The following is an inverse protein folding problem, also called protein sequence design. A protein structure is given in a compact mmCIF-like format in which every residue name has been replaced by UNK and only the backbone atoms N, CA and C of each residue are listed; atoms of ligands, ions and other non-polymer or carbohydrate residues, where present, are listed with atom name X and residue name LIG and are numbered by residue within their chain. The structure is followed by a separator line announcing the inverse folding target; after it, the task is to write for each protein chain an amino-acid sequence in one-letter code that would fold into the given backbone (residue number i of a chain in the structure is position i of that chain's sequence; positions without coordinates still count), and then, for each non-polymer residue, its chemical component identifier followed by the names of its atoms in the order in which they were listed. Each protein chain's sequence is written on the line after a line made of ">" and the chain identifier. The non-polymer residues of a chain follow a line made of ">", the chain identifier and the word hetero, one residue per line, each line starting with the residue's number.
data_IF_678545552312
#
_entry.id   IF_678545552312
#
_cell.length_a   1.000
_cell.length_b   1.000
_cell.length_c   1.000
_cell.angle_alpha   90.00
_cell.angle_beta   90.00
_cell.angle_gamma   90.00
#
_symmetry.space_group_name_H-M   'P 1'
#
loop_
_entity.id
_entity.type
_entity.pdbx_description
1 polymer ?
#
# COMPACT_ATOMS: atom_id res chain seq x y z
N UNK A 1 -7.12 9.04 15.33
CA UNK A 1 -7.78 8.85 14.06
C UNK A 1 -7.12 7.79 12.64
N UNK A 2 -7.03 7.26 12.16
CA UNK A 2 -6.49 6.68 11.27
C UNK A 2 -6.85 6.91 9.57
N UNK A 3 -5.49 7.27 8.74
CA UNK A 3 -5.51 7.60 7.52
C UNK A 3 -6.50 7.18 6.95
N UNK A 4 -6.82 6.23 7.22
CA UNK A 4 -8.41 5.41 6.59
C UNK A 4 -9.93 5.73 6.94
N UNK A 5 -10.30 6.50 8.01
CA UNK A 5 -10.88 6.70 8.75
C UNK A 5 -11.13 8.60 7.96
N UNK A 6 -9.85 9.17 7.80
CA UNK A 6 -10.33 10.32 7.28
C UNK A 6 -10.16 10.54 5.98
N UNK A 7 -10.94 10.21 5.24
CA UNK A 7 -11.05 10.68 3.84
C UNK A 7 -10.52 12.63 3.50
N UNK A 8 -9.48 12.86 4.18
CA UNK A 8 -8.98 14.25 3.79
C UNK A 8 -7.40 14.23 3.34
N UNK A 9 -6.89 13.54 2.95
CA UNK A 9 -5.85 14.00 2.39
C UNK A 9 -6.65 14.04 1.05
N UNK A 10 -7.31 15.42 0.15
CA UNK A 10 -7.49 15.16 -0.91
C UNK A 10 -6.70 15.39 -1.49
N UNK A 11 -7.54 15.48 -3.02
CA UNK A 11 -6.22 15.70 -4.43
C UNK A 11 -5.69 16.97 -3.96
N UNK A 12 -6.81 17.81 -3.70
CA UNK A 12 -6.38 19.82 -3.87
C UNK A 12 -5.13 19.82 -2.63
N UNK A 13 -5.35 19.23 -1.81
CA UNK A 13 -4.65 19.90 -0.71
C UNK A 13 -3.04 18.73 -1.42
N UNK A 14 -3.03 17.81 -2.21
CA UNK A 14 -1.44 17.21 -2.57
C UNK A 14 -1.16 17.89 -3.55
N UNK A 15 -2.22 18.71 -4.69
CA UNK A 15 -1.61 19.41 -5.47
C UNK A 15 -0.91 20.63 -5.62
N UNK A 16 -0.97 21.03 -4.38
CA UNK A 16 -0.38 22.63 -3.97
C UNK A 16 1.02 22.11 -3.59
N UNK A 17 1.10 20.78 -2.85
CA UNK A 17 2.77 20.32 -2.31
C UNK A 17 3.12 20.33 -3.66
N UNK A 18 4.86 20.77 -3.85
CA UNK A 18 5.99 20.45 -4.15
C UNK A 18 5.96 18.57 -4.48
N UNK A 19 5.97 18.35 -5.72
CA UNK A 19 6.49 17.31 -6.21
C UNK A 19 7.92 16.71 -5.23
N UNK A 20 7.84 15.41 -4.91
CA UNK A 20 8.65 14.90 -3.70
C UNK A 20 8.00 15.27 -2.42
N UNK A 21 7.21 16.09 -2.28
CA UNK A 21 6.76 16.30 -0.53
C UNK A 21 6.40 14.78 0.09
N UNK A 22 7.05 14.36 1.09
CA UNK A 22 7.20 13.40 1.84
C UNK A 22 5.32 13.64 2.69
N UNK A 23 4.87 14.54 2.90
CA UNK A 23 3.61 14.45 3.31
C UNK A 23 2.28 14.22 2.12
N UNK A 24 2.75 14.28 1.19
CA UNK A 24 1.74 13.21 -0.27
C UNK A 24 2.14 11.59 0.42
N UNK A 25 1.39 10.63 0.45
CA UNK A 25 1.39 9.88 0.89
C UNK A 25 0.60 8.56 -0.53
N UNK A 26 1.46 8.21 -1.00
CA UNK A 26 1.05 6.68 -2.10
C UNK A 26 0.58 6.08 -1.59
N UNK A 27 -0.12 5.27 -2.84
CA UNK A 27 -0.86 3.83 -2.25
C UNK A 27 -0.49 2.71 -3.45
N UNK A 28 -0.16 1.34 -3.59
CA UNK A 28 -0.01 0.48 -4.36
C UNK A 28 -1.23 -0.40 -3.71
N UNK A 29 -1.85 -0.95 -5.24
CA UNK A 29 -2.88 -2.28 -5.43
C UNK A 29 -2.16 -2.84 -5.99
N UNK A 30 -1.95 -4.32 -5.83
CA UNK A 30 -1.11 -5.61 -6.43
C UNK A 30 -2.46 -6.70 -6.63
N UNK A 31 -2.16 -6.93 -7.56
CA UNK A 31 -2.63 -8.87 -8.39
C UNK A 31 -1.91 -9.29 -9.19
N UNK A 32 -1.74 -10.59 -9.23
CA UNK A 32 -1.65 -11.81 -10.29
C UNK A 32 -2.50 -12.58 -10.67
N UNK A 33 -2.32 -12.89 -11.33
CA UNK A 33 -3.60 -13.91 -11.54
C UNK A 33 -3.01 -15.47 -10.88
N UNK A 34 -3.54 -16.65 -10.49
CA UNK A 34 -3.32 -17.48 -9.92
C UNK A 34 -2.69 -18.46 -10.13
N UNK A 35 -2.35 -18.77 -11.60
CA UNK A 35 -1.38 -19.62 -12.25
C UNK A 35 -0.03 -19.15 -11.97
N UNK A 36 -0.13 -18.00 -11.61
CA UNK A 36 1.79 -17.27 -11.92
C UNK A 36 1.61 -17.11 -10.17
N UNK A 37 0.98 -17.04 -9.14
CA UNK A 37 1.42 -16.94 -7.76
C UNK A 37 2.37 -17.70 -7.41
N UNK A 38 3.54 -17.42 -6.53
CA UNK A 38 4.61 -18.15 -5.90
C UNK A 38 5.67 -18.09 -6.81
N UNK A 39 5.60 -17.68 -7.64
CA UNK A 39 6.79 -16.69 -8.53
C UNK A 39 7.98 -15.69 -8.50
N UNK A 40 7.53 -14.96 -7.56
CA UNK A 40 8.49 -13.97 -7.03
C UNK A 40 7.53 -12.77 -7.73
N UNK A 41 6.82 -12.73 -8.53
CA UNK A 41 6.27 -11.50 -9.67
C UNK A 41 6.02 -10.38 -8.72
N UNK A 42 5.46 -10.14 -7.68
CA UNK A 42 4.63 -8.98 -7.26
C UNK A 42 5.30 -8.55 -6.28
N UNK A 43 6.37 -9.59 -5.94
CA UNK A 43 7.49 -8.96 -4.91
C UNK A 43 8.65 -8.10 -5.94
N UNK A 44 9.11 -8.66 -7.30
CA UNK A 44 9.51 -7.68 -7.99
C UNK A 44 9.18 -6.74 -8.69
N UNK A 45 7.76 -6.95 -9.00
CA UNK A 45 7.01 -5.72 -9.85
C UNK A 45 7.30 -4.38 -8.61
N UNK A 46 6.86 -4.87 -7.38
CA UNK A 46 6.56 -3.98 -6.25
C UNK A 46 7.66 -2.86 -6.06
N UNK A 47 9.57 -4.07 -5.54
CA UNK A 47 10.38 -3.53 -6.17
C UNK A 47 10.75 -2.38 -6.94
N UNK A 48 10.46 -2.75 -7.70
CA UNK A 48 10.59 -1.58 -9.26
C UNK A 48 9.78 -0.70 -9.17
N UNK A 49 8.67 -0.48 -8.81
CA UNK A 49 7.67 -0.35 -8.29
C UNK A 49 8.64 1.25 -7.18
N UNK A 50 9.12 0.94 -6.37
CA UNK A 50 9.38 1.80 -5.37
C UNK A 50 10.78 2.07 -5.79
N UNK A 51 11.57 1.57 -6.60
CA UNK A 51 12.97 2.09 -6.48
C UNK A 51 13.73 2.47 -7.60
N UNK A 52 12.81 1.82 -8.66
CA UNK A 52 13.15 2.93 -10.27
C UNK A 52 11.84 3.74 -10.78
N UNK A 53 11.05 3.56 -9.98
CA UNK A 53 9.72 4.31 -10.67
C UNK A 53 9.22 5.28 -9.93
N UNK A 54 8.83 4.86 -8.44
CA UNK A 54 8.07 5.55 -7.64
C UNK A 54 9.44 6.56 -6.61
N UNK A 55 10.54 6.57 -6.40
CA UNK A 55 11.24 7.25 -5.55
C UNK A 55 11.93 8.17 -7.01
N UNK A 56 12.52 7.63 -8.28
CA UNK A 56 13.35 8.44 -9.31
C UNK A 56 11.99 9.28 -9.95
N UNK A 57 11.37 8.87 -10.09
CA UNK A 57 10.29 9.75 -11.58
C UNK A 57 9.10 10.13 -10.91
N UNK A 58 8.96 9.48 -9.51
CA UNK A 58 7.48 9.90 -9.51
C UNK A 58 7.90 11.01 -7.82
N UNK A 59 8.57 10.91 -7.28
CA UNK A 59 9.08 11.27 -5.96
C UNK A 59 8.67 10.83 -5.02
N UNK A 60 7.68 9.65 -4.81
CA UNK A 60 7.41 8.79 -3.73
C UNK A 60 8.20 9.04 -2.60
N UNK A 61 7.96 9.41 -1.48
CA UNK A 61 8.61 9.53 0.04
C UNK A 61 7.85 8.74 0.72
N UNK A 62 6.35 8.40 0.87
CA UNK A 62 6.11 7.68 1.95
C UNK A 62 4.69 6.83 1.23
N UNK A 63 4.82 5.95 1.36
CA UNK A 63 4.08 4.77 0.64
C UNK A 63 2.94 4.11 1.67
N UNK A 64 1.89 4.31 1.50
CA UNK A 64 0.94 3.32 2.75
C UNK A 64 -0.29 2.29 1.36
N UNK A 65 -0.29 0.94 1.99
CA UNK A 65 -0.83 0.10 1.26
C UNK A 65 -2.17 -0.34 2.45
N UNK A 66 -2.65 -0.92 2.31
CA UNK A 66 -3.49 -1.78 3.14
C UNK A 66 -4.39 -3.19 2.33
N UNK A 67 -4.12 -4.45 3.43
CA UNK A 67 -4.41 -5.31 2.95
C UNK A 67 -5.24 -6.48 3.86
N UNK A 68 -6.09 -6.92 3.44
CA UNK A 68 -7.16 -7.81 4.00
C UNK A 68 -6.46 -9.19 5.16
N UNK A 69 -6.77 -9.21 5.99
CA UNK A 69 -6.00 -9.91 7.26
C UNK A 69 -5.80 -11.24 6.16
N UNK A 70 -7.04 -11.62 5.72
CA UNK A 70 -7.40 -13.14 4.94
C UNK A 70 -6.07 -12.80 3.94
N UNK A 71 -5.96 -12.07 3.38
CA UNK A 71 -5.02 -11.76 2.33
C UNK A 71 -3.53 -11.83 2.47
N UNK A 72 -2.93 -13.13 3.40
CA UNK A 72 -1.53 -13.31 3.82
C UNK A 72 -0.24 -13.24 2.65
N UNK A 73 -0.48 -13.47 1.26
CA UNK A 73 0.48 -13.56 0.06
C UNK A 73 0.22 -12.17 0.02
N UNK A 74 -0.90 -11.23 -0.09
CA UNK A 74 0.22 -9.50 -0.33
C UNK A 74 0.48 -8.92 0.76
N UNK A 75 0.23 -9.29 2.19
CA UNK A 75 0.96 -8.91 3.53
C UNK A 75 2.15 -9.27 2.87
N UNK A 76 2.81 -10.40 2.49
CA UNK A 76 3.97 -10.93 2.76
C UNK A 76 4.93 -10.17 1.14
N UNK A 77 4.28 -10.20 0.20
CA UNK A 77 4.86 -9.39 -1.04
C UNK A 77 5.66 -7.99 -0.15
N UNK A 78 4.57 -7.05 0.36
CA UNK A 78 5.04 -5.94 0.78
C UNK A 78 6.33 -5.87 1.98
N UNK A 79 6.02 -6.40 3.00
CA UNK A 79 6.55 -7.22 3.74
C UNK A 79 8.24 -7.45 3.40
N UNK A 80 8.44 -8.16 2.29
CA UNK A 80 9.65 -9.06 1.60
C UNK A 80 9.92 -7.20 1.47
N UNK A 81 9.02 -6.48 1.05
CA UNK A 81 9.50 -5.18 -0.25
C UNK A 81 9.81 -4.01 1.04
N UNK A 82 10.14 -4.36 2.34
CA UNK A 82 10.44 -3.86 3.54
C UNK A 82 9.70 -2.83 3.82
N UNK A 83 8.33 -2.64 3.71
CA UNK A 83 7.16 -2.18 4.61
C UNK A 83 7.19 -2.88 5.87
N UNK A 84 6.78 -1.92 7.42
CA UNK A 84 6.13 -2.10 8.39
C UNK A 84 5.06 -2.80 8.49
N UNK A 85 4.43 -3.02 9.55
CA UNK A 85 2.76 -3.13 9.53
C UNK A 85 2.57 -1.97 10.85
N UNK A 86 1.54 -0.89 10.24
CA UNK A 86 1.98 -0.06 11.40
C UNK A 86 0.44 -0.19 12.34
N UNK A 87 -0.62 -0.94 11.57
CA UNK A 87 -2.04 -0.89 12.00
C UNK A 87 -2.75 -2.05 11.76
N UNK A 88 -3.27 -2.65 12.62
CA UNK A 88 -4.78 -3.41 12.17
C UNK A 88 -5.79 -2.77 12.16
N UNK A 89 -7.11 -2.77 11.56
CA UNK A 89 -8.53 -2.10 11.91
C UNK A 89 -9.41 -3.27 11.66
N UNK A 90 -9.97 -3.42 12.48
CA UNK A 90 -10.77 -4.54 13.02
C UNK A 90 -12.58 -4.14 12.16
N UNK A 91 -13.58 -5.02 11.98
CA UNK A 91 -14.44 -4.91 11.18
C UNK A 91 -14.43 -3.58 9.83
N UNK A 92 -13.72 -3.82 9.26
CA UNK A 92 -13.27 -2.72 8.49
C UNK A 92 -14.48 -2.50 7.50
N UNK A 93 -14.65 -3.75 6.20
CA UNK A 93 -15.72 -3.64 5.72
C UNK A 93 -16.22 -5.38 5.56
N UNK A 94 -17.45 -5.29 4.69
CA UNK A 94 -17.95 -6.31 4.55
C UNK A 94 -17.82 -6.90 2.63
N UNK A 95 -16.81 -7.78 2.12
CA UNK A 95 -16.31 -8.42 1.27
C UNK A 95 -17.19 -10.11 1.49
N UNK A 96 -18.36 -9.92 0.08
CA UNK A 96 -19.25 -11.05 -0.11
C UNK A 96 -19.69 -11.92 1.25
N UNK A 97 -20.12 -10.95 1.60
CA UNK A 97 -20.92 -11.07 3.13
C UNK A 97 -20.78 -11.49 4.25
N UNK A 98 -19.01 -11.80 4.57
CA UNK A 98 -18.59 -11.72 5.34
C UNK A 98 -17.23 -10.20 5.80
N UNK A 99 -17.36 -9.92 7.46
CA UNK A 99 -16.89 -8.92 7.91
C UNK A 99 -15.43 -9.48 7.64
N UNK A 100 -14.50 -8.34 7.41
CA UNK A 100 -12.92 -8.32 7.10
C UNK A 100 -12.16 -6.79 8.16
N UNK A 101 -11.33 -7.94 8.22
CA UNK A 101 -9.99 -6.92 8.81
C UNK A 101 -8.88 -6.64 7.72
N UNK A 102 -8.50 -5.02 7.90
CA UNK A 102 -7.75 -4.81 7.14
C UNK A 102 -6.50 -4.52 8.47
N UNK A 103 -5.10 -4.87 7.42
CA UNK A 103 -3.74 -4.38 7.80
C UNK A 103 -3.48 -3.55 6.85
N UNK A 104 -2.93 -2.39 7.96
CA UNK A 104 -2.09 -0.83 7.01
C UNK A 104 -1.12 -1.63 7.27
N UNK A 105 -0.12 -1.47 6.06
CA UNK A 105 1.81 -1.18 6.02
C UNK A 105 2.16 0.32 5.57
N UNK A 106 3.51 -0.03 6.21
CA UNK A 106 3.96 1.80 5.86
C UNK A 106 5.47 1.57 5.16
N UNK A 107 5.97 2.43 4.06
CA UNK A 107 7.33 2.18 3.73
C UNK A 107 7.35 3.45 3.82
N UNK A 108 8.67 4.30 4.15
CA UNK A 108 9.22 5.53 3.65
C UNK A 108 10.31 5.34 2.80
N UNK A 109 11.08 5.68 1.54
CA UNK A 109 11.80 5.82 0.55
C UNK A 109 12.41 6.50 0.57
#
# INVERSE_FOLDING_TARGET
>A
MTQLENAKHDNETNMILPAGNPDIVWTIGDFVVASHHGRGIMTDAVDTILNEIGKPLMGARHILVAVYTVNESSKKVFLKNGFAVVRCISNYAEVKGFQRDLIVLERHV
#
